data_IF_923825742913
#
_entry.id   IF_923825742913
#
_cell.length_a   1.000
_cell.length_b   1.000
_cell.length_c   1.000
_cell.angle_alpha   90.00
_cell.angle_beta   90.00
_cell.angle_gamma   90.00
#
_symmetry.space_group_name_H-M   'P 1'
#
loop_
_entity.id
_entity.type
_entity.pdbx_description
1 polymer ?
#
# COMPACT_ATOMS: atom_id res chain seq x y z
N UNK A 1 18.17 8.21 11.01
CA UNK A 1 17.42 8.04 9.82
C UNK A 1 16.78 9.55 9.42
N UNK A 2 17.18 10.13 8.43
CA UNK A 2 16.45 11.10 7.99
C UNK A 2 14.92 11.13 8.04
N UNK A 3 13.89 11.30 8.21
CA UNK A 3 12.54 11.23 8.16
C UNK A 3 12.20 11.23 6.37
N UNK A 4 11.21 10.27 6.60
CA UNK A 4 10.66 9.87 4.72
C UNK A 4 9.65 11.11 4.73
N UNK A 5 10.42 12.11 3.85
CA UNK A 5 9.00 13.32 3.57
C UNK A 5 8.23 13.02 2.62
N UNK A 6 8.53 12.06 1.18
CA UNK A 6 8.09 11.69 0.32
C UNK A 6 6.69 10.52 0.50
N UNK A 7 6.12 11.32 0.13
CA UNK A 7 4.13 10.63 -0.82
C UNK A 7 4.92 9.59 -1.64
N UNK A 8 3.92 8.66 -1.52
CA UNK A 8 4.16 7.31 -2.23
C UNK A 8 2.98 7.01 -2.52
N UNK A 9 2.40 6.77 -4.00
CA UNK A 9 1.34 6.42 -4.08
C UNK A 9 1.24 4.99 -4.22
N UNK A 10 0.26 4.59 -3.73
CA UNK A 10 0.12 3.01 -3.38
C UNK A 10 -1.24 2.45 -4.07
N UNK A 11 -1.01 1.21 -5.24
CA UNK A 11 -2.55 0.85 -5.02
C UNK A 11 -2.83 -0.94 -4.41
N UNK A 12 -4.11 -0.62 -4.23
CA UNK A 12 -4.66 -2.21 -3.36
C UNK A 12 -5.01 -3.39 -4.53
N UNK A 13 -3.94 -3.57 -4.06
CA UNK A 13 -3.78 -5.27 -4.61
C UNK A 13 -4.12 -6.73 -3.92
N UNK A 14 -4.53 -6.74 -2.87
CA UNK A 14 -5.20 -7.27 -2.07
C UNK A 14 -5.77 -7.31 -0.87
N UNK A 15 -7.17 -8.09 -0.34
CA UNK A 15 -7.42 -7.67 0.91
C UNK A 15 -7.84 -9.09 1.55
N UNK A 16 -7.69 -9.37 2.68
CA UNK A 16 -7.80 -10.38 3.61
C UNK A 16 -8.26 -10.30 4.55
N UNK A 17 -9.52 -10.99 4.97
CA UNK A 17 -10.22 -10.85 6.08
C UNK A 17 -9.98 -12.20 7.07
N UNK A 18 -9.07 -12.08 8.36
CA UNK A 18 -8.99 -13.53 8.98
C UNK A 18 -10.28 -13.53 10.34
N UNK A 19 -10.50 -14.58 10.91
CA UNK A 19 -11.27 -15.29 11.68
C UNK A 19 -11.47 -13.95 13.28
N UNK A 20 -10.08 -13.51 13.18
CA UNK A 20 -9.83 -12.81 13.96
C UNK A 20 -10.46 -11.39 13.67
N UNK A 21 -10.72 -11.03 12.85
CA UNK A 21 -10.83 -9.61 12.41
C UNK A 21 -10.40 -8.74 11.99
N UNK A 22 -8.63 -9.27 11.92
CA UNK A 22 -7.53 -8.76 11.32
C UNK A 22 -7.65 -8.65 9.83
N UNK A 23 -7.70 -7.60 9.67
CA UNK A 23 -7.68 -7.44 7.83
C UNK A 23 -5.81 -7.18 7.15
N UNK A 24 -5.52 -7.98 6.34
CA UNK A 24 -4.24 -8.00 5.83
C UNK A 24 -4.72 -7.03 4.58
N UNK A 25 -4.16 -6.25 4.42
CA UNK A 25 -4.12 -5.07 2.70
C UNK A 25 -2.94 -5.70 1.88
N UNK A 26 -2.64 -5.68 0.79
CA UNK A 26 -1.13 -6.04 -0.05
C UNK A 26 -1.44 -4.62 -0.98
N UNK A 27 -0.54 -3.89 -0.63
CA UNK A 27 -0.42 -2.83 -1.62
C UNK A 27 0.93 -2.59 -2.90
N UNK A 28 0.90 -2.43 -3.53
CA UNK A 28 1.49 -2.20 -4.85
C UNK A 28 2.38 -0.67 -5.10
N UNK A 29 3.24 -0.23 -5.22
CA UNK A 29 3.86 1.00 -5.31
C UNK A 29 2.69 1.28 -6.88
N UNK A 30 2.12 2.37 -6.34
CA UNK A 30 1.38 2.79 -8.06
C UNK A 30 2.32 3.03 -9.14
N UNK A 31 2.41 2.59 -10.32
CA UNK A 31 3.65 3.63 -11.25
C UNK A 31 2.74 5.14 -11.60
N UNK A 32 3.75 6.27 -11.40
CA UNK A 32 3.47 7.51 -11.99
C UNK A 32 2.79 7.39 -13.49
N UNK A 33 1.39 7.51 -13.16
CA UNK A 33 1.18 7.48 -15.12
C UNK A 33 2.12 8.90 -15.59
N UNK A 34 3.19 8.31 -16.07
CA UNK A 34 4.22 9.51 -16.43
C UNK A 34 5.18 8.60 -17.54
N UNK A 35 4.04 8.47 -18.59
CA UNK A 35 4.80 8.83 -19.72
C UNK A 35 5.97 9.36 -20.21
#
# INVERSE_FOLDING_TARGET
LPPVTENVPLDLIETRTFGSRVIYERYGRARDESD
#
